data_IF_606408020503
#
_entry.id   IF_606408020503
#
_cell.length_a   1.000
_cell.length_b   1.000
_cell.length_c   1.000
_cell.angle_alpha   90.00
_cell.angle_beta   90.00
_cell.angle_gamma   90.00
#
_symmetry.space_group_name_H-M   'P 1'
#
loop_
_entity.id
_entity.type
_entity.pdbx_description
1 polymer ?
#
# COMPACT_ATOMS: atom_id res chain seq x y z
N UNK A 1 -15.15 2.76 32.78
CA UNK A 1 -14.74 3.01 31.48
C UNK A 1 -14.14 1.64 30.69
N UNK A 2 -14.78 1.66 29.63
CA UNK A 2 -14.71 0.35 29.10
C UNK A 2 -12.84 0.39 28.87
N UNK A 3 -11.79 -0.65 29.02
CA UNK A 3 -10.47 -0.70 28.75
C UNK A 3 -10.36 -0.97 27.22
N UNK A 4 -10.65 -0.16 26.05
CA UNK A 4 -10.24 -0.72 24.21
C UNK A 4 -8.96 -0.35 24.35
N UNK A 5 -8.54 -1.75 23.88
CA UNK A 5 -7.21 -2.17 23.52
C UNK A 5 -6.88 -1.74 22.19
N UNK A 6 -6.11 -1.02 21.77
CA UNK A 6 -5.66 0.01 20.52
C UNK A 6 -4.79 -1.18 20.17
N UNK A 7 -4.41 -1.75 18.61
CA UNK A 7 -3.08 -1.95 17.83
C UNK A 7 -2.35 -1.48 17.89
N UNK A 8 -0.84 -1.55 18.37
CA UNK A 8 0.39 -0.89 18.38
C UNK A 8 1.13 -1.22 18.13
N UNK A 9 2.37 -0.95 17.29
CA UNK A 9 2.99 -1.78 16.46
C UNK A 9 4.48 -1.10 16.92
N UNK A 10 5.49 -1.55 17.28
CA UNK A 10 7.10 -0.66 17.63
C UNK A 10 8.35 -1.55 17.04
N UNK A 11 9.58 -0.62 16.52
CA UNK A 11 10.78 -1.44 16.08
C UNK A 11 11.42 -2.04 17.33
N UNK A 12 11.84 -2.79 17.66
CA UNK A 12 13.13 -3.63 18.37
C UNK A 12 13.85 -3.78 17.85
N UNK A 13 15.33 -4.26 18.58
CA UNK A 13 16.44 -5.06 17.72
C UNK A 13 16.00 -6.42 17.33
N UNK A 14 15.01 -6.86 18.12
CA UNK A 14 14.32 -8.37 17.14
C UNK A 14 13.71 -8.70 16.67
N UNK A 15 13.21 -7.69 16.33
CA UNK A 15 11.89 -7.27 14.73
C UNK A 15 10.89 -5.86 15.47
N UNK A 16 9.68 -6.25 14.66
CA UNK A 16 9.00 -5.73 14.69
C UNK A 16 7.79 -6.32 16.43
N UNK A 17 7.75 -5.58 17.11
CA UNK A 17 6.31 -5.94 18.54
C UNK A 17 5.45 -5.66 17.93
N UNK A 18 4.78 -6.30 17.97
CA UNK A 18 2.84 -6.45 17.63
C UNK A 18 2.38 -6.45 19.03
N UNK A 19 1.68 -5.20 19.68
CA UNK A 19 1.14 -5.56 20.56
C UNK A 19 -0.65 -4.47 21.13
N UNK A 20 -1.07 -5.10 22.06
CA UNK A 20 -2.76 -4.30 22.31
C UNK A 20 -2.41 -3.28 23.15
N UNK A 21 -2.78 -2.05 23.37
CA UNK A 21 -2.34 -1.29 24.11
C UNK A 21 -3.39 -0.69 24.81
N UNK A 22 -4.03 -0.54 26.00
CA UNK A 22 -4.91 0.04 26.78
C UNK A 22 -4.73 1.46 26.76
N UNK A 23 -6.04 1.75 27.69
CA UNK A 23 -5.73 3.82 27.41
C UNK A 23 -5.58 3.70 29.10
N UNK A 24 -5.31 2.66 30.06
CA UNK A 24 -4.57 3.42 30.83
C UNK A 24 -2.75 2.74 30.91
N UNK A 25 -2.13 2.22 29.85
CA UNK A 25 -1.02 2.05 29.64
C UNK A 25 -0.91 1.09 29.66
N UNK A 26 -1.52 -0.29 29.87
CA UNK A 26 -1.41 -1.60 30.38
C UNK A 26 -1.09 -2.23 28.46
N UNK A 27 0.01 -3.02 28.18
CA UNK A 27 0.32 -3.36 27.05
C UNK A 27 0.51 -5.07 27.07
N UNK A 28 -0.45 -5.74 26.58
CA UNK A 28 -0.31 -7.09 25.89
C UNK A 28 0.36 -7.04 24.46
N UNK A 29 1.75 -7.78 24.62
CA UNK A 29 2.64 -8.39 23.25
C UNK A 29 1.43 -9.38 23.11
N UNK A 30 1.48 -9.36 21.79
CA UNK A 30 0.72 -10.46 20.95
C UNK A 30 1.94 -11.46 20.35
N UNK A 31 2.85 -10.73 19.50
CA UNK A 31 3.90 -11.45 18.92
C UNK A 31 5.25 -10.63 18.27
N UNK A 32 6.02 -11.17 17.94
CA UNK A 32 7.30 -10.16 17.05
C UNK A 32 7.58 -10.93 16.14
N UNK A 33 7.63 -10.19 15.21
CA UNK A 33 7.88 -10.73 13.98
C UNK A 33 8.87 -10.23 13.48
N UNK A 34 9.71 -10.69 12.46
CA UNK A 34 10.98 -10.51 12.06
C UNK A 34 10.39 -9.46 10.89
N UNK A 35 11.65 -8.17 10.40
CA UNK A 35 11.53 -6.88 10.11
C UNK A 35 10.90 -7.32 8.65
N UNK A 36 11.60 -8.66 8.03
CA UNK A 36 11.50 -9.05 6.50
C UNK A 36 9.75 -9.96 6.77
N UNK A 37 9.63 -10.55 7.24
CA UNK A 37 8.27 -11.16 7.69
C UNK A 37 6.89 -9.92 7.71
N UNK A 38 7.63 -8.62 8.37
CA UNK A 38 6.42 -7.66 8.34
C UNK A 38 6.69 -6.92 7.50
N UNK A 39 7.39 -6.61 6.31
CA UNK A 39 7.31 -6.19 4.99
C UNK A 39 6.91 -7.47 4.13
N UNK A 40 6.96 -8.43 4.23
CA UNK A 40 6.09 -9.35 3.44
C UNK A 40 5.15 -9.16 3.49
N UNK A 41 4.16 -9.14 4.98
CA UNK A 41 2.82 -9.17 4.97
C UNK A 41 2.10 -8.03 4.67
N UNK A 42 2.69 -6.72 4.61
CA UNK A 42 2.48 -5.44 4.28
C UNK A 42 2.22 -5.80 2.65
N UNK A 43 3.10 -6.18 1.83
CA UNK A 43 3.21 -6.52 0.60
C UNK A 43 2.26 -7.79 0.40
N UNK A 44 2.16 -8.82 0.78
CA UNK A 44 1.27 -9.51 0.16
C UNK A 44 -0.52 -9.36 0.69
N UNK A 45 -0.65 -8.23 1.54
CA UNK A 45 -2.06 -7.71 1.62
C UNK A 45 -2.81 -8.06 2.68
N UNK A 46 -2.11 -8.56 4.09
CA UNK A 46 -2.44 -9.24 5.46
C UNK A 46 -3.29 -7.56 6.24
N UNK A 47 -3.16 -6.38 5.37
CA UNK A 47 -3.36 -5.68 5.97
C UNK A 47 -4.59 -4.64 5.57
N UNK A 48 -4.95 -4.89 4.21
CA UNK A 48 -5.60 -4.38 3.26
C UNK A 48 -6.64 -3.81 3.51
N UNK A 49 -7.47 -4.59 4.56
CA UNK A 49 -9.07 -4.54 5.32
C UNK A 49 -8.94 -3.91 6.35
N UNK A 50 -7.35 -3.69 6.97
CA UNK A 50 -7.57 -2.86 8.41
C UNK A 50 -6.28 -1.55 8.29
N UNK A 51 -6.45 -0.76 7.34
CA UNK A 51 -4.93 0.01 6.77
C UNK A 51 -4.32 0.95 8.05
N UNK A 52 -4.86 0.87 9.23
CA UNK A 52 -4.17 2.21 10.58
C UNK A 52 -3.72 0.80 10.99
N UNK A 53 -3.93 -0.54 10.81
CA UNK A 53 -2.89 -1.81 11.51
C UNK A 53 -1.83 -1.69 10.43
N UNK A 54 -2.01 -1.62 9.58
CA UNK A 54 -0.60 -1.59 8.61
C UNK A 54 -0.09 -0.22 8.72
N UNK A 55 -0.95 1.14 9.07
CA UNK A 55 0.35 1.50 9.23
C UNK A 55 1.16 2.35 10.33
N UNK A 56 0.63 1.02 11.31
CA UNK A 56 1.31 1.07 12.22
C UNK A 56 2.82 0.04 12.15
N UNK A 57 2.45 -1.33 11.70
CA UNK A 57 3.31 -1.85 10.71
C UNK A 57 4.76 -1.12 10.11
N UNK A 58 3.90 -0.21 9.31
CA UNK A 58 4.85 0.09 8.15
C UNK A 58 5.99 1.20 9.33
N UNK A 59 5.29 2.52 9.79
CA UNK A 59 5.92 3.17 11.08
C UNK A 59 6.76 2.25 11.71
N UNK A 60 6.80 1.25 12.37
CA UNK A 60 7.65 0.24 13.27
C UNK A 60 8.74 -0.06 12.23
N UNK A 61 8.50 -0.50 11.30
CA UNK A 61 9.83 -1.42 9.96
C UNK A 61 10.62 0.14 9.69
N UNK A 62 10.12 1.30 9.49
CA UNK A 62 11.12 2.28 9.03
C UNK A 62 11.47 3.01 10.06
N UNK A 63 10.78 2.82 11.27
CA UNK A 63 11.66 3.20 12.38
C UNK A 63 12.68 2.47 13.09
N UNK A 64 12.50 0.82 12.90
CA UNK A 64 13.78 0.09 12.90
C UNK A 64 14.89 0.18 12.16
N UNK A 65 14.70 1.00 11.07
CA UNK A 65 15.81 0.85 9.84
C UNK A 65 16.31 2.33 10.02
N UNK A 66 15.71 3.47 10.64
CA UNK A 66 16.25 4.90 11.39
C UNK A 66 16.68 4.29 12.52
N UNK A 67 16.81 3.36 13.16
CA UNK A 67 17.47 2.96 14.29
C UNK A 67 18.80 2.29 14.66
N UNK A 68 18.34 1.43 12.86
CA UNK A 68 19.98 0.21 12.16
C UNK A 68 19.29 -0.93 12.89
N UNK A 69 17.97 -1.01 13.28
CA UNK A 69 17.90 -2.85 13.46
C UNK A 69 17.56 -3.11 12.18
N UNK A 70 17.19 -2.65 11.55
CA UNK A 70 16.53 -3.64 9.71
C UNK A 70 17.43 -2.59 9.01
N UNK A 71 18.88 -3.67 8.03
CA UNK A 71 19.07 -2.79 7.07
C UNK A 71 18.11 -3.07 5.78
N UNK A 72 17.58 -1.97 5.43
CA UNK A 72 16.74 -2.20 3.97
C UNK A 72 17.31 -2.83 2.70
N UNK A 73 16.62 -3.47 2.13
CA UNK A 73 17.50 -3.55 0.73
C UNK A 73 16.55 -3.06 0.02
N UNK A 74 17.10 -2.69 -1.43
CA UNK A 74 16.02 -1.96 -2.17
C UNK A 74 14.87 -2.39 -2.81
N UNK A 75 14.75 -3.66 -2.44
CA UNK A 75 13.76 -4.30 -2.74
C UNK A 75 12.63 -4.07 -1.76
N UNK A 76 13.17 -4.04 -0.47
CA UNK A 76 12.44 -3.65 0.80
C UNK A 76 11.93 -2.33 0.89
N UNK A 77 12.40 -1.37 0.33
CA UNK A 77 12.64 0.11 0.75
C UNK A 77 11.18 0.04 -0.75
N UNK A 78 11.98 -0.15 -1.94
CA UNK A 78 10.21 -0.28 -2.71
C UNK A 78 9.07 -0.74 -2.37
N UNK A 79 8.88 -1.82 -1.96
CA UNK A 79 7.90 -2.61 -1.43
C UNK A 79 7.13 -1.18 -0.37
N UNK A 80 8.02 -1.24 0.58
CA UNK A 80 7.24 -0.32 1.92
C UNK A 80 6.56 1.29 1.30
N UNK A 81 7.31 1.45 0.25
CA UNK A 81 7.17 2.85 -0.76
C UNK A 81 5.39 2.43 -1.35
N UNK A 82 5.81 1.50 -2.26
CA UNK A 82 3.90 0.93 -3.20
C UNK A 82 3.01 0.69 -2.18
N UNK A 83 3.51 -0.10 -0.90
CA UNK A 83 2.33 0.05 -0.23
C UNK A 83 1.90 1.74 0.64
N UNK A 84 3.16 2.18 0.78
CA UNK A 84 2.38 3.26 1.40
C UNK A 84 1.30 4.24 0.60
N UNK A 85 2.00 4.51 -0.27
CA UNK A 85 1.29 5.48 -1.81
C UNK A 85 -0.36 4.69 -2.13
N UNK A 86 -0.07 2.95 -2.26
CA UNK A 86 -1.20 2.82 -2.50
C UNK A 86 -2.19 2.64 -1.16
N UNK A 87 -2.19 2.46 -0.52
CA UNK A 87 -2.51 2.47 1.35
C UNK A 87 -3.13 3.92 1.09
N UNK A 88 -2.32 5.22 0.86
CA UNK A 88 -3.07 6.54 1.11
C UNK A 88 -3.90 6.86 -0.35
N UNK A 89 -3.56 6.69 -1.73
CA UNK A 89 -4.20 6.79 -2.58
C UNK A 89 -5.52 5.93 -2.29
N UNK A 90 -5.95 4.65 -1.42
CA UNK A 90 -7.22 4.16 -1.77
C UNK A 90 -7.75 4.93 -0.61
N UNK A 91 -7.43 5.47 0.66
CA UNK A 91 -8.17 5.86 1.76
C UNK A 91 -8.23 7.90 1.48
N UNK A 92 -7.74 8.36 0.45
CA UNK A 92 -8.04 9.50 -0.37
C UNK A 92 -9.53 9.15 -1.09
N UNK A 93 -9.26 7.89 -1.62
CA UNK A 93 -10.49 7.90 -3.22
C UNK A 93 -11.72 7.29 -1.81
N UNK A 94 -11.55 6.33 -0.64
CA UNK A 94 -12.42 6.39 0.33
C UNK A 94 -12.80 7.53 0.57
N UNK A 95 -12.54 8.53 1.14
CA UNK A 95 -13.21 10.11 1.71
C UNK A 95 -13.80 10.54 0.81
N UNK A 96 -13.13 10.84 -0.34
CA UNK A 96 -13.50 11.57 -1.40
C UNK A 96 -14.52 10.99 -1.92
N UNK A 97 -14.76 9.48 -2.19
CA UNK A 97 -15.37 8.94 -3.60
C UNK A 97 -16.89 8.57 -2.62
N UNK A 98 -16.64 7.93 -1.56
CA UNK A 98 -17.06 6.65 -0.88
C UNK A 98 -16.41 5.78 -1.23
N UNK A 99 -17.89 4.42 -0.89
CA UNK A 99 -17.20 2.62 -1.37
C UNK A 99 -18.40 2.36 -1.43
N UNK A 100 -18.01 1.18 -2.31
CA UNK A 100 -19.88 0.25 -2.87
C UNK A 100 -19.28 -1.07 -2.09
N UNK A 101 -20.41 -2.01 -2.08
CA UNK A 101 -20.12 -3.48 -1.61
C UNK A 101 -20.26 -4.22 -3.19
N UNK A 102 -19.13 -5.26 -3.56
CA UNK A 102 -19.23 -5.91 -4.17
C UNK A 102 -19.49 -7.67 -3.59
N UNK A 103 -20.14 -8.57 -4.48
CA UNK A 103 -20.47 -10.23 -4.31
C UNK A 103 -19.35 -10.27 -5.28
N UNK A 104 -18.59 -10.91 -5.03
CA UNK A 104 -17.74 -11.85 -5.78
C UNK A 104 -18.47 -13.32 -6.32
N UNK A 105 -18.00 -13.81 -7.54
CA UNK A 105 -18.76 -14.90 -7.56
C UNK A 105 -19.09 -15.83 -6.93
N UNK A 106 -18.27 -16.22 -5.98
CA UNK A 106 -18.40 -17.03 -4.37
C UNK A 106 -19.35 -16.91 -3.60
N UNK A 107 -19.97 -15.29 -3.81
CA UNK A 107 -20.89 -14.77 -2.76
C UNK A 107 -20.19 -13.99 -1.20
N UNK A 108 -18.95 -14.05 -1.28
CA UNK A 108 -18.22 -12.94 -0.95
C UNK A 108 -18.49 -12.17 -1.08
N UNK A 109 -18.82 -11.10 0.19
CA UNK A 109 -18.74 -9.80 0.56
C UNK A 109 -17.71 -8.95 0.56
N UNK A 110 -17.27 -7.81 0.02
CA UNK A 110 -16.06 -6.90 -0.29
C UNK A 110 -16.70 -5.55 -0.24
N UNK A 111 -15.96 -4.53 0.74
CA UNK A 111 -16.57 -3.10 0.58
C UNK A 111 -15.20 -2.59 0.27
N UNK A 112 -15.42 -2.11 -0.78
CA UNK A 112 -14.18 -1.13 -1.71
C UNK A 112 -14.01 0.00 -2.28
N UNK A 113 -12.92 1.45 -1.68
CA UNK A 113 -13.20 1.95 -2.25
C UNK A 113 -13.23 2.43 -4.06
N UNK A 114 -13.96 3.51 -4.18
CA UNK A 114 -14.15 4.49 -5.38
C UNK A 114 -13.19 4.73 -6.25
N UNK A 115 -12.34 4.94 -7.21
CA UNK A 115 -12.05 5.60 -8.05
C UNK A 115 -13.21 6.39 -9.06
N UNK A 116 -13.40 7.40 -9.11
CA UNK A 116 -13.78 8.34 -10.03
C UNK A 116 -12.97 9.50 -10.67
N UNK A 117 -13.17 9.84 -11.91
CA UNK A 117 -12.53 10.72 -12.88
C UNK A 117 -13.76 12.10 -13.23
N UNK A 118 -15.01 11.57 -12.52
CA UNK A 118 -16.31 12.50 -12.65
C UNK A 118 -16.97 11.99 -14.09
N UNK A 119 -16.84 10.82 -14.51
CA UNK A 119 -17.53 10.68 -15.81
C UNK A 119 -17.69 9.11 -15.54
N UNK A 120 -16.40 8.23 -15.07
CA UNK A 120 -16.85 6.96 -14.90
C UNK A 120 -16.37 6.82 -13.45
N UNK A 121 -17.06 5.93 -12.66
CA UNK A 121 -16.43 5.03 -11.19
C UNK A 121 -15.81 3.81 -11.26
N UNK A 122 -14.90 3.15 -11.03
CA UNK A 122 -14.52 1.99 -10.66
C UNK A 122 -14.33 1.51 -9.15
N UNK A 123 -14.40 0.53 -8.61
CA UNK A 123 -13.98 -0.46 -7.33
C UNK A 123 -12.57 -0.01 -7.74
N UNK A 124 -11.94 -0.10 -6.52
CA UNK A 124 -10.40 0.21 -6.02
C UNK A 124 -10.23 -1.38 -5.28
N UNK A 125 -9.22 -1.98 -5.69
CA UNK A 125 -8.68 -2.95 -4.88
C UNK A 125 -7.05 -2.76 -4.29
N UNK A 126 -6.98 -2.83 -3.59
CA UNK A 126 -5.18 -3.01 -2.73
C UNK A 126 -4.22 -3.60 -3.59
N UNK A 127 -4.84 -5.03 -3.57
CA UNK A 127 -3.78 -5.97 -4.53
C UNK A 127 -3.37 -5.30 -5.86
N UNK A 128 -4.70 -4.61 -6.43
CA UNK A 128 -4.85 -4.72 -7.97
C UNK A 128 -3.85 -2.91 -8.26
N UNK A 129 -4.24 -2.08 -7.07
CA UNK A 129 -3.20 -0.78 -7.05
C UNK A 129 -2.22 -1.35 -6.85
N UNK A 130 -1.26 -1.90 -6.23
CA UNK A 130 0.31 -2.57 -5.98
C UNK A 130 0.46 -3.15 -7.29
N UNK A 131 -0.24 -4.07 -7.82
CA UNK A 131 0.55 -4.55 -9.26
C UNK A 131 0.63 -3.12 -10.19
N UNK A 132 -0.48 -2.76 -10.10
CA UNK A 132 -0.40 -1.45 -11.24
C UNK A 132 0.30 -0.87 -11.57
N UNK A 133 1.17 -0.37 -9.80
CA UNK A 133 2.16 0.56 -9.83
C UNK A 133 3.64 -0.32 -9.80
N UNK A 134 3.67 -1.16 -9.16
CA UNK A 134 4.62 -2.30 -9.67
C UNK A 134 5.11 -2.86 -11.13
N UNK A 135 3.86 -2.95 -11.99
CA UNK A 135 4.32 -3.05 -13.13
C UNK A 135 4.39 -2.04 -14.26
N UNK A 136 3.83 -0.74 -14.20
CA UNK A 136 3.70 -0.05 -14.72
C UNK A 136 4.73 1.44 -14.19
N UNK A 137 4.95 1.74 -13.08
CA UNK A 137 6.11 2.63 -12.20
C UNK A 137 7.46 1.71 -12.68
N UNK A 138 7.10 0.76 -11.76
CA UNK A 138 8.70 -0.11 -11.42
C UNK A 138 9.08 -0.74 -12.23
N UNK A 139 8.01 -1.16 -13.44
CA UNK A 139 8.72 -2.44 -14.36
C UNK A 139 8.63 -1.66 -15.59
N UNK A 140 8.18 -0.46 -15.68
CA UNK A 140 8.96 0.74 -16.54
C UNK A 140 10.48 0.81 -16.29
N UNK A 141 10.47 1.57 -15.25
CA UNK A 141 12.04 1.93 -14.82
C UNK A 141 12.64 0.87 -14.90
N UNK A 142 12.87 -0.80 -14.45
CA UNK A 142 13.77 -1.53 -14.70
C UNK A 142 14.08 -1.99 -15.84
N UNK A 143 12.82 -2.10 -17.05
CA UNK A 143 12.95 -2.12 -18.39
C UNK A 143 14.03 -1.02 -19.15
N UNK A 144 14.11 0.11 -18.81
CA UNK A 144 14.62 1.42 -18.99
C UNK A 144 15.97 1.02 -18.43
N UNK A 145 16.08 1.33 -16.97
CA UNK A 145 17.73 1.20 -16.66
C UNK A 145 17.95 0.27 -15.70
N UNK A 146 17.81 -0.70 -15.83
CA UNK A 146 18.22 -2.41 -15.52
C UNK A 146 17.34 -2.33 -14.03
N UNK A 147 17.55 -3.73 -13.20
CA UNK A 147 17.35 -4.01 -11.92
C UNK A 147 17.43 -2.82 -10.85
N UNK A 148 18.81 -2.89 -10.38
CA UNK A 148 19.70 -2.13 -9.95
C UNK A 148 19.13 -0.55 -10.07
N UNK A 149 19.61 -0.07 -11.03
CA UNK A 149 18.78 1.72 -11.23
C UNK A 149 17.71 1.58 -11.32
N UNK A 150 16.92 1.07 -11.73
CA UNK A 150 15.69 0.86 -12.13
C UNK A 150 14.83 1.36 -10.25
N UNK A 151 14.90 0.02 -9.58
CA UNK A 151 14.41 -0.08 -8.61
C UNK A 151 14.77 1.09 -7.49
N UNK A 152 15.55 2.10 -7.73
CA UNK A 152 16.38 3.01 -6.85
C UNK A 152 15.25 4.27 -7.71
N UNK A 153 15.58 4.03 -9.04
CA UNK A 153 14.37 5.36 -9.09
C UNK A 153 13.07 5.16 -8.75
N UNK A 154 12.56 4.10 -9.02
CA UNK A 154 11.22 3.67 -8.65
C UNK A 154 11.07 4.54 -6.73
N UNK A 155 12.14 4.15 -6.12
CA UNK A 155 11.91 4.49 -4.83
C UNK A 155 11.88 6.10 -4.88
N UNK A 156 12.88 6.67 -5.51
CA UNK A 156 12.87 8.02 -5.39
C UNK A 156 11.40 8.71 -6.50
N UNK A 157 11.06 7.95 -7.14
CA UNK A 157 9.75 8.73 -7.76
C UNK A 157 8.51 8.65 -6.90
N UNK A 158 8.54 7.24 -5.97
CA UNK A 158 7.79 7.40 -5.14
C UNK A 158 7.65 8.41 -3.59
N UNK A 159 9.03 8.47 -3.74
CA UNK A 159 9.31 9.47 -2.96
C UNK A 159 8.66 10.82 -2.57
N UNK A 160 9.04 10.90 -4.02
CA UNK A 160 8.30 12.23 -4.65
C UNK A 160 6.70 12.50 -4.78
N UNK A 161 6.27 11.29 -4.54
CA UNK A 161 4.68 11.46 -4.54
C UNK A 161 3.87 11.45 -2.99
N UNK A 162 4.77 11.53 -2.33
CA UNK A 162 4.37 11.37 -1.25
C UNK A 162 4.91 12.54 -0.29
N UNK A 163 3.99 13.25 0.43
CA UNK A 163 4.21 14.26 2.21
C UNK A 163 4.52 13.63 3.18
N UNK A 164 5.51 13.41 3.36
CA UNK A 164 5.92 12.37 5.09
C UNK A 164 5.69 13.63 5.82
N UNK A 165 5.37 14.99 6.17
CA UNK A 165 4.98 15.33 7.26
C UNK A 165 3.41 15.86 7.20
N UNK A 166 2.68 15.96 6.02
CA UNK A 166 1.88 15.74 5.71
C UNK A 166 0.88 14.79 6.00
N UNK A 167 1.46 13.52 5.61
CA UNK A 167 0.85 11.96 5.52
C UNK A 167 0.13 11.72 4.90
N UNK A 168 0.39 12.52 3.23
CA UNK A 168 -0.89 12.62 2.41
C UNK A 168 -0.03 12.39 0.97
N UNK A 169 -0.83 11.91 0.44
CA UNK A 169 -0.01 11.80 -1.08
C UNK A 169 0.27 13.71 -2.02
N UNK A 170 1.13 13.79 -2.46
CA UNK A 170 1.30 15.35 -3.16
C UNK A 170 0.29 15.10 -4.02
N UNK A 171 0.58 16.35 -4.94
CA UNK A 171 -0.54 16.72 -6.19
C UNK A 171 0.05 15.93 -6.96
N UNK A 172 1.33 15.98 -7.33
CA UNK A 172 1.91 14.79 -7.74
C UNK A 172 1.93 13.42 -7.77
N UNK A 173 1.77 12.96 -6.48
CA UNK A 173 1.01 11.48 -6.81
C UNK A 173 -0.15 11.42 -6.95
N UNK A 174 -0.83 11.89 -6.80
CA UNK A 174 -2.61 11.94 -7.20
C UNK A 174 -2.80 12.34 -8.42
N UNK A 175 -1.96 13.13 -9.44
CA UNK A 175 -1.78 13.18 -10.59
C UNK A 175 -1.86 11.77 -11.31
N UNK A 176 -0.29 11.09 -10.67
CA UNK A 176 0.35 9.97 -11.38
C UNK A 176 -0.61 8.64 -11.33
N UNK A 177 -1.23 8.78 -10.18
CA UNK A 177 -2.16 7.36 -10.10
C UNK A 177 -3.33 7.82 -10.60
N UNK A 178 -3.90 9.03 -10.78
CA UNK A 178 -5.38 9.31 -11.55
C UNK A 178 -4.93 9.16 -13.13
N UNK A 179 -3.50 9.17 -13.43
CA UNK A 179 -3.45 8.88 -15.01
C UNK A 179 -3.48 7.73 -14.92
N UNK A 180 -2.84 6.62 -14.01
CA UNK A 180 -3.09 4.95 -14.54
C UNK A 180 -4.51 4.86 -14.56
N UNK A 181 -5.10 5.12 -13.71
CA UNK A 181 -6.50 5.09 -13.65
C UNK A 181 -7.18 5.68 -15.28
N UNK A 182 -7.29 6.59 -15.70
CA UNK A 182 -7.61 7.42 -16.42
C UNK A 182 -7.28 6.80 -18.19
N UNK A 183 -5.83 6.16 -17.89
CA UNK A 183 -5.46 5.43 -19.39
C UNK A 183 -5.90 3.85 -18.91
N UNK A 184 -5.88 2.99 -18.09
CA UNK A 184 -6.83 1.88 -17.97
C UNK A 184 -8.14 2.50 -18.39
N UNK A 185 -9.11 3.33 -17.87
CA UNK A 185 -10.39 3.37 -18.14
C UNK A 185 -10.07 3.33 -20.20
N UNK A 186 -9.32 4.54 -20.43
CA UNK A 186 -9.41 4.88 -21.88
C UNK A 186 -9.34 3.39 -22.56
N UNK A 187 -8.37 2.44 -22.20
CA UNK A 187 -7.67 1.35 -22.63
C UNK A 187 -9.20 0.39 -22.95
N UNK A 188 -9.89 0.16 -21.46
CA UNK A 188 -10.62 -0.57 -21.47
C UNK A 188 -11.87 0.05 -22.60
N UNK A 189 -12.21 1.27 -22.60
CA UNK A 189 -13.57 2.18 -23.76
C UNK A 189 -13.27 1.63 -25.28
N UNK A 190 -11.84 1.50 -25.58
CA UNK A 190 -11.29 1.70 -26.80
C UNK A 190 -11.07 -0.40 -27.13
N UNK A 191 -10.70 -0.74 -26.44
CA UNK A 191 -9.88 -2.34 -26.40
C UNK A 191 -11.23 -3.19 -25.89
N UNK A 192 -11.95 -2.70 -24.74
CA UNK A 192 -12.96 -3.85 -24.07
C UNK A 192 -11.80 -4.69 -22.89
N UNK A 193 -12.34 -5.48 -22.84
CA UNK A 193 -11.52 -6.42 -21.57
C UNK A 193 -10.28 -6.69 -22.48
N UNK A 194 -9.32 -6.67 -21.85
CA UNK A 194 -8.13 -7.83 -22.53
C UNK A 194 -8.13 -9.26 -22.51
N UNK A 195 -7.71 -9.65 -23.83
CA UNK A 195 -7.35 -11.37 -23.28
C UNK A 195 -7.10 -12.07 -22.05
N UNK A 196 -7.11 -12.80 -21.39
CA UNK A 196 -6.45 -12.71 -20.61
C UNK A 196 -4.97 -13.64 -20.82
N UNK A 197 -3.52 -13.00 -20.05
CA UNK A 197 -2.57 -13.33 -20.78
C UNK A 197 -2.18 -14.92 -20.80
N UNK A 198 -1.99 -15.48 -21.84
CA UNK A 198 -2.23 -16.71 -22.38
C UNK A 198 -0.32 -17.23 -21.54
N UNK A 199 0.37 -17.50 -20.69
CA UNK A 199 0.77 -18.12 -19.87
C UNK A 199 1.45 -18.97 -20.88
N UNK A 200 2.81 -18.10 -21.44
CA UNK A 200 3.93 -19.33 -22.43
C UNK A 200 4.92 -19.95 -21.13
#
# INVERSE_FOLDING_TARGET
>A
MNNFLTFHAEATPDGVNIMHRSNDGMTERVETVSYIDAVNRLDAGDYDDKPDEGMFIHLAIASGGNQGYFDYTSQHHVIMWRWLIATAFINEMRKENGTVSIIDDSGNHSVVSVYSNGIVAMPLYPVAERLAMANNIEGAMIEKYGVDVGTKNAIIFYSNMFDVEQGTLTSFGREVLADLHNSFIAELNENGIPEAPVTH
#
